data_IF_405178031306
#
_entry.id   IF_405178031306
#
_cell.length_a   1.000
_cell.length_b   1.000
_cell.length_c   1.000
_cell.angle_alpha   90.00
_cell.angle_beta   90.00
_cell.angle_gamma   90.00
#
_symmetry.space_group_name_H-M   'P 1'
#
loop_
_entity.id
_entity.type
_entity.pdbx_description
1 polymer ?
#
# COMPACT_ATOMS: atom_id res chain seq x y z
N UNK A 1 -5.92 33.98 11.31
CA UNK A 1 -5.27 32.42 10.65
C UNK A 1 -6.41 32.10 10.20
N UNK A 2 -6.57 31.90 9.09
CA UNK A 2 -7.22 30.58 8.55
C UNK A 2 -6.88 30.12 7.87
N UNK A 3 -6.89 28.57 8.64
CA UNK A 3 -6.72 27.48 8.25
C UNK A 3 -6.98 27.11 7.18
N UNK A 4 -5.97 27.17 6.06
CA UNK A 4 -6.19 26.09 4.59
C UNK A 4 -6.67 24.96 5.08
N UNK A 5 -8.34 24.48 4.42
CA UNK A 5 -8.99 23.38 4.70
C UNK A 5 -8.50 22.34 4.04
N UNK A 6 -8.21 22.69 2.75
CA UNK A 6 -7.68 21.95 1.66
C UNK A 6 -6.12 21.05 2.30
N UNK A 7 -5.63 21.35 3.07
CA UNK A 7 -4.48 20.75 3.80
C UNK A 7 -4.46 19.55 4.42
N UNK A 8 -5.58 19.56 5.32
CA UNK A 8 -5.97 19.05 6.22
C UNK A 8 -6.83 17.63 6.19
N UNK A 9 -6.42 16.95 5.35
CA UNK A 9 -6.87 15.44 4.63
C UNK A 9 -6.28 14.58 6.23
N UNK A 10 -7.28 14.15 7.11
CA UNK A 10 -7.03 13.62 8.35
C UNK A 10 -6.46 12.87 8.05
N UNK A 11 -4.70 12.13 8.79
CA UNK A 11 -4.07 11.40 8.66
C UNK A 11 -4.57 9.81 8.54
N UNK A 12 -6.47 9.71 8.85
CA UNK A 12 -6.80 8.45 8.98
C UNK A 12 -7.39 7.99 7.56
N UNK A 13 -7.64 9.42 6.90
CA UNK A 13 -8.13 9.37 5.52
C UNK A 13 -6.82 9.02 4.44
N UNK A 14 -5.63 9.74 4.39
CA UNK A 14 -4.41 9.41 3.76
C UNK A 14 -3.94 7.91 4.24
N UNK A 15 -4.11 7.20 5.51
CA UNK A 15 -3.60 6.00 5.48
C UNK A 15 -4.46 5.23 4.60
N UNK A 16 -6.20 5.05 4.51
CA UNK A 16 -7.01 4.83 3.83
C UNK A 16 -6.77 4.80 2.58
N UNK A 17 -6.66 5.79 2.08
CA UNK A 17 -6.14 6.03 0.84
C UNK A 17 -4.56 5.57 -0.07
N UNK A 18 -3.78 5.42 0.90
CA UNK A 18 -2.58 4.45 0.89
C UNK A 18 -2.75 3.47 0.66
N UNK A 19 -3.44 2.54 1.82
CA UNK A 19 -3.90 1.24 2.21
C UNK A 19 -4.49 1.13 0.51
N UNK A 20 -5.58 1.52 0.80
CA UNK A 20 -6.18 1.42 -0.82
C UNK A 20 -5.56 0.92 -2.19
N UNK A 21 -4.89 1.80 -2.38
CA UNK A 21 -3.76 1.66 -3.10
C UNK A 21 -2.84 0.74 -3.33
N UNK A 22 -2.06 0.39 -2.21
CA UNK A 22 -1.41 -1.24 -1.96
C UNK A 22 -2.38 -2.26 -1.97
N UNK A 23 -3.60 -2.24 -2.22
CA UNK A 23 -4.60 -3.11 -2.17
C UNK A 23 -4.99 -3.53 -3.97
N UNK A 24 -5.01 -2.44 -4.48
CA UNK A 24 -5.41 -2.30 -5.95
C UNK A 24 -4.09 -2.58 -6.68
N UNK A 25 -2.72 -2.37 -6.46
CA UNK A 25 -1.83 -2.74 -6.85
C UNK A 25 -1.42 -4.47 -7.17
N UNK A 26 -2.17 -5.33 -5.85
CA UNK A 26 -2.18 -6.50 -6.23
C UNK A 26 -3.18 -7.25 -6.26
N UNK A 27 -4.26 -6.48 -6.64
CA UNK A 27 -6.15 -6.61 -6.45
C UNK A 27 -6.35 -8.01 -8.09
N UNK A 28 -5.22 -8.18 -8.63
CA UNK A 28 -5.25 -9.16 -9.88
C UNK A 28 -4.35 -10.54 -9.85
N UNK A 29 -3.35 -10.21 -8.87
CA UNK A 29 -2.92 -11.24 -8.14
C UNK A 29 -3.22 -12.39 -7.57
N UNK A 30 -3.33 -13.60 -8.29
CA UNK A 30 -3.67 -15.10 -7.29
C UNK A 30 -2.29 -14.99 -6.16
N UNK A 31 -3.21 -16.39 -5.48
CA UNK A 31 -1.97 -16.91 -4.40
C UNK A 31 -0.36 -17.31 -4.53
N UNK A 32 -0.51 -17.47 -6.12
CA UNK A 32 1.11 -18.09 -6.25
C UNK A 32 1.92 -17.11 -6.61
N UNK A 33 1.16 -16.06 -7.12
CA UNK A 33 1.87 -14.71 -7.46
C UNK A 33 2.52 -13.95 -6.30
N UNK A 34 1.64 -14.47 -5.04
CA UNK A 34 2.28 -13.41 -4.35
C UNK A 34 3.81 -14.12 -3.51
N UNK A 35 4.65 -15.43 -3.96
CA UNK A 35 5.34 -16.03 -3.36
C UNK A 35 6.80 -15.24 -4.64
N UNK A 36 6.10 -14.76 -5.48
CA UNK A 36 7.38 -14.90 -7.09
C UNK A 36 7.84 -13.32 -6.55
N UNK A 37 9.46 -13.81 -6.51
CA UNK A 37 10.44 -12.37 -6.53
C UNK A 37 10.61 -12.15 -8.05
N UNK A 38 10.03 -11.25 -8.85
CA UNK A 38 9.93 -11.09 -9.79
C UNK A 38 11.41 -9.84 -10.71
N UNK A 39 12.15 -9.74 -9.19
CA UNK A 39 13.31 -9.24 -9.98
C UNK A 39 14.78 -9.39 -8.77
N UNK A 40 16.01 -9.94 -9.06
CA UNK A 40 16.61 -10.32 -7.72
C UNK A 40 16.93 -9.30 -6.81
N UNK A 41 16.55 -8.33 -7.01
CA UNK A 41 16.84 -6.81 -6.06
C UNK A 41 15.25 -6.75 -5.25
N UNK A 42 14.34 -7.23 -5.76
CA UNK A 42 12.72 -7.14 -5.39
C UNK A 42 12.16 -7.89 -4.30
N UNK A 43 11.73 -7.79 -3.24
CA UNK A 43 11.05 -8.92 -2.49
C UNK A 43 9.73 -9.59 -2.95
N UNK A 44 9.12 -10.81 -2.36
CA UNK A 44 7.80 -10.65 -2.96
C UNK A 44 6.55 -10.07 -2.89
N UNK A 45 5.71 -10.09 -3.14
CA UNK A 45 4.55 -9.14 -2.83
C UNK A 45 3.78 -9.62 -1.28
N UNK A 46 4.18 -10.50 -0.83
CA UNK A 46 3.27 -11.21 0.32
C UNK A 46 4.18 -10.61 1.46
N UNK A 47 5.80 -10.35 1.05
CA UNK A 47 6.22 -9.76 2.06
C UNK A 47 6.25 -8.36 2.17
N UNK A 48 6.00 -7.56 1.46
CA UNK A 48 5.71 -5.86 1.62
C UNK A 48 4.45 -5.86 2.00
N UNK A 49 3.38 -6.61 1.63
CA UNK A 49 2.25 -6.55 2.46
C UNK A 49 2.36 -6.73 3.80
N UNK A 50 3.31 -7.71 4.17
CA UNK A 50 3.11 -7.81 5.42
C UNK A 50 3.85 -6.80 6.40
N UNK A 51 5.37 -6.75 5.76
CA UNK A 51 6.03 -5.59 6.34
C UNK A 51 5.64 -3.96 6.68
N UNK A 52 4.58 -3.31 5.92
CA UNK A 52 3.68 -2.32 6.34
C UNK A 52 2.49 -2.41 6.71
N UNK A 53 2.15 -3.71 7.21
CA UNK A 53 1.13 -3.74 8.15
C UNK A 53 1.83 -4.22 9.64
N UNK A 54 2.77 -4.65 9.73
CA UNK A 54 3.91 -4.57 11.12
C UNK A 54 4.14 -3.59 11.75
#
# INVERSE_FOLDING_TARGET
MTVNLEENRTLVEQFRETRSRTLELVKNLKKDDFVVQTASYMSPPKWHIGHVSW
#
